data_IF_900167501879
#
_entry.id   IF_900167501879
#
_cell.length_a   1.000
_cell.length_b   1.000
_cell.length_c   1.000
_cell.angle_alpha   90.00
_cell.angle_beta   90.00
_cell.angle_gamma   90.00
#
_symmetry.space_group_name_H-M   'P 1'
#
loop_
_entity.id
_entity.type
_entity.pdbx_description
1 polymer ?
#
# COMPACT_ATOMS: atom_id res chain seq x y z
N UNK A 1 3.16 -17.10 -8.00
CA UNK A 1 2.43 -16.99 -6.85
C UNK A 1 1.68 -15.41 -7.08
N UNK A 2 0.73 -15.25 -7.09
CA UNK A 2 0.49 -13.20 -6.71
C UNK A 2 -0.01 -12.86 -5.83
N UNK A 3 0.87 -11.67 -5.39
CA UNK A 3 1.66 -11.42 -4.00
C UNK A 3 0.70 -9.66 -4.00
N UNK A 4 0.06 -9.65 -3.15
CA UNK A 4 -0.28 -8.34 -2.64
C UNK A 4 0.34 -7.52 -1.82
N UNK A 5 0.96 -6.30 -1.68
CA UNK A 5 1.72 -5.61 -0.83
C UNK A 5 0.76 -4.24 -0.30
N UNK A 6 0.49 -4.33 1.12
CA UNK A 6 -0.11 -3.43 1.13
C UNK A 6 0.62 -1.67 1.90
N UNK A 7 1.15 -0.82 1.59
CA UNK A 7 1.75 0.20 2.28
C UNK A 7 0.75 1.46 2.97
N UNK A 8 0.87 1.53 4.02
CA UNK A 8 0.09 2.69 4.63
C UNK A 8 0.42 3.95 4.61
N UNK A 9 2.14 4.25 4.33
CA UNK A 9 2.09 5.25 3.75
C UNK A 9 2.33 6.13 2.80
N UNK A 10 2.86 7.71 2.76
CA UNK A 10 2.36 7.64 0.97
C UNK A 10 3.70 6.92 -0.01
N UNK A 11 3.63 6.74 -1.18
CA UNK A 11 4.80 6.44 -2.04
C UNK A 11 5.28 7.80 -2.56
N UNK A 12 4.80 8.81 -2.65
CA UNK A 12 5.23 10.00 -2.65
C UNK A 12 6.31 10.38 -2.02
N UNK A 13 5.94 10.28 -0.99
CA UNK A 13 6.87 10.93 0.30
C UNK A 13 8.15 10.01 0.38
N UNK A 14 9.46 9.93 0.67
CA UNK A 14 10.96 9.18 1.05
C UNK A 14 10.50 8.66 2.71
N UNK A 15 10.79 7.59 2.19
CA UNK A 15 10.91 6.73 4.06
C UNK A 15 11.47 5.32 3.86
N UNK A 16 11.70 4.92 4.87
CA UNK A 16 12.13 3.60 5.29
C UNK A 16 11.49 2.21 4.84
N UNK A 17 9.96 2.79 4.98
CA UNK A 17 8.99 1.65 4.96
C UNK A 17 8.57 1.96 3.32
N UNK A 18 9.19 2.56 2.63
CA UNK A 18 8.59 2.74 1.03
C UNK A 18 9.61 1.71 0.37
N UNK A 19 11.11 2.45 0.52
CA UNK A 19 12.50 2.17 0.00
C UNK A 19 12.17 0.55 0.54
N UNK A 20 11.94 -0.44 1.60
CA UNK A 20 12.20 -1.54 1.55
C UNK A 20 10.92 -2.57 1.13
N UNK A 21 9.50 -1.47 0.70
CA UNK A 21 8.58 -2.25 -0.06
C UNK A 21 8.92 -2.40 -1.42
N UNK A 22 9.19 -0.84 -1.58
CA UNK A 22 9.58 -1.24 -3.38
C UNK A 22 11.31 -2.35 -3.70
N UNK A 23 12.23 -2.49 -2.65
CA UNK A 23 12.84 -3.28 -3.23
C UNK A 23 12.33 -4.91 -2.54
N UNK A 24 11.39 -4.47 -1.91
CA UNK A 24 10.79 -6.27 -1.66
C UNK A 24 10.08 -6.58 -3.21
N UNK A 25 9.05 -5.77 -2.98
CA UNK A 25 8.38 -5.58 -4.63
C UNK A 25 9.19 -6.16 -6.01
N UNK A 26 10.40 -5.72 -5.78
CA UNK A 26 10.98 -5.46 -7.13
C UNK A 26 11.61 -7.22 -7.35
N UNK A 27 12.08 -7.24 -5.79
CA UNK A 27 12.60 -8.44 -5.99
C UNK A 27 11.73 -10.42 -5.93
N UNK A 28 10.84 -9.90 -5.50
CA UNK A 28 9.89 -10.92 -6.10
C UNK A 28 9.34 -10.97 -7.47
N UNK A 29 9.00 -10.09 -8.21
CA UNK A 29 8.94 -9.65 -9.03
C UNK A 29 10.10 -10.27 -10.15
N UNK A 30 11.53 -10.21 -9.65
CA UNK A 30 12.60 -10.67 -10.86
C UNK A 30 12.54 -12.17 -10.48
N UNK A 31 11.88 -12.75 -9.38
CA UNK A 31 11.69 -14.46 -8.94
C UNK A 31 10.68 -14.94 -9.60
N UNK A 32 9.77 -13.78 -10.52
CA UNK A 32 8.58 -14.38 -11.49
C UNK A 32 7.33 -14.49 -11.11
N UNK A 33 6.97 -13.63 -10.06
CA UNK A 33 5.88 -13.37 -8.91
C UNK A 33 4.98 -12.46 -9.57
N UNK A 34 4.14 -12.45 -9.62
CA UNK A 34 2.98 -11.27 -10.08
C UNK A 34 2.94 -10.63 -8.60
N UNK A 35 3.34 -9.34 -8.31
CA UNK A 35 3.38 -8.54 -7.64
C UNK A 35 1.99 -7.34 -7.82
N UNK A 36 1.56 -6.80 -6.32
CA UNK A 36 0.92 -5.65 -6.72
C UNK A 36 0.91 -4.92 -5.26
N UNK A 37 0.79 -3.52 -5.69
CA UNK A 37 0.97 -2.32 -4.37
C UNK A 37 0.47 -1.89 -4.34
N UNK A 38 -0.55 -1.77 -3.13
CA UNK A 38 -1.74 -0.79 -2.83
C UNK A 38 -0.87 0.32 -1.77
N UNK A 39 -0.70 1.61 -2.00
CA UNK A 39 -0.55 2.70 -1.38
C UNK A 39 -1.09 3.68 -1.67
N UNK A 40 -1.21 4.75 -0.35
CA UNK A 40 -1.62 5.82 -0.68
C UNK A 40 -0.70 6.96 -1.68
N UNK A 41 -1.15 7.65 -2.89
CA UNK A 41 -0.25 8.52 -3.95
C UNK A 41 -1.47 9.64 -4.77
N UNK A 42 -0.43 10.73 -4.99
CA UNK A 42 -1.39 11.19 -5.05
C UNK A 42 -0.77 11.56 -7.18
N UNK A 43 -0.01 10.41 -7.38
CA UNK A 43 0.79 10.94 -8.89
C UNK A 43 0.34 9.63 -9.88
N UNK A 44 0.01 10.51 -11.11
CA UNK A 44 -0.52 9.58 -11.99
C UNK A 44 0.52 8.64 -12.97
N UNK A 45 1.88 8.72 -12.40
CA UNK A 45 2.71 7.74 -13.32
C UNK A 45 2.99 6.77 -12.71
N UNK A 46 2.56 6.17 -11.92
CA UNK A 46 2.83 5.32 -11.53
C UNK A 46 3.06 3.69 -12.44
N UNK A 47 3.40 2.68 -12.42
CA UNK A 47 3.85 1.28 -12.91
C UNK A 47 2.67 0.77 -12.76
N UNK A 48 2.10 -0.10 -13.70
CA UNK A 48 0.71 -0.92 -13.87
C UNK A 48 0.75 -1.67 -12.38
N UNK A 49 1.75 -2.02 -11.66
CA UNK A 49 1.90 -3.06 -10.63
C UNK A 49 1.41 -2.31 -9.53
N UNK A 50 1.13 -1.04 -9.52
CA UNK A 50 0.98 -0.42 -8.49
C UNK A 50 -0.28 -0.17 -8.18
N UNK A 51 -1.14 0.53 -7.29
CA UNK A 51 -2.16 1.08 -7.40
C UNK A 51 -2.43 2.25 -6.21
N UNK A 52 -3.22 3.26 -6.60
CA UNK A 52 -3.11 4.27 -5.47
C UNK A 52 -4.43 4.08 -4.14
N UNK A 53 -4.34 4.36 -3.31
CA UNK A 53 -5.40 4.33 -2.70
C UNK A 53 -6.23 5.56 -2.17
N UNK A 54 -5.57 6.69 -2.76
CA UNK A 54 -6.03 8.09 -2.72
C UNK A 54 -4.85 9.05 -2.30
N UNK A 55 -5.10 10.11 -2.15
CA UNK A 55 -4.38 10.58 -1.55
C UNK A 55 -3.57 10.38 0.16
N UNK A 56 -2.70 10.80 0.18
CA UNK A 56 -2.60 11.00 1.63
C UNK A 56 -2.18 11.97 2.96
N UNK A 57 -2.55 12.09 4.29
CA UNK A 57 -2.74 13.48 4.81
C UNK A 57 -1.80 13.02 6.10
N UNK A 58 -1.34 14.09 6.53
CA UNK A 58 0.25 13.92 7.44
C UNK A 58 -0.62 13.74 9.17
N UNK A 59 0.01 12.78 9.69
CA UNK A 59 -0.52 12.87 10.69
C UNK A 59 0.66 12.25 11.46
N UNK A 60 0.51 13.23 12.85
CA UNK A 60 1.36 12.81 13.86
C UNK A 60 1.45 11.33 14.61
N UNK A 61 2.22 10.53 14.66
CA UNK A 61 2.49 8.99 14.88
C UNK A 61 3.76 9.05 15.50
N UNK A 62 4.17 8.66 16.77
CA UNK A 62 5.16 8.23 17.54
C UNK A 62 6.28 8.70 17.35
N UNK A 63 6.15 10.58 17.59
CA UNK A 63 6.71 11.48 17.19
C UNK A 63 7.90 12.09 16.10
N UNK A 64 6.87 11.16 14.83
CA UNK A 64 7.07 11.42 13.83
C UNK A 64 5.71 11.76 13.15
N UNK A 65 5.62 12.14 11.85
CA UNK A 65 4.77 12.75 10.83
C UNK A 65 4.65 11.18 9.62
N UNK A 66 3.50 10.78 9.45
CA UNK A 66 2.94 9.94 8.59
C UNK A 66 1.92 10.34 7.72
N UNK A 67 2.31 10.31 6.62
CA UNK A 67 1.43 10.45 5.47
C UNK A 67 0.53 9.19 5.25
N UNK A 68 -0.57 9.18 5.54
CA UNK A 68 -1.35 7.73 5.55
C UNK A 68 -3.18 8.55 4.78
N UNK A 69 -3.52 7.77 4.08
CA UNK A 69 -4.76 7.62 3.52
C UNK A 69 -6.45 6.95 4.34
N UNK A 70 -6.69 7.44 5.24
CA UNK A 70 -8.01 6.98 6.04
C UNK A 70 -9.61 7.53 5.68
N UNK A 71 -9.53 7.56 4.62
CA UNK A 71 -10.95 8.02 3.35
C UNK A 71 -11.67 7.35 2.92
N UNK A 72 -13.56 7.00 3.45
CA UNK A 72 -13.87 6.07 3.12
C UNK A 72 -13.31 5.89 1.40
N UNK A 73 -13.07 6.41 0.57
CA UNK A 73 -12.65 6.28 -0.73
C UNK A 73 -11.93 5.40 -0.45
N UNK A 74 -10.73 5.60 0.07
CA UNK A 74 -9.52 4.76 0.36
C UNK A 74 -9.77 3.14 0.51
N UNK A 75 -10.84 3.17 1.74
CA UNK A 75 -11.48 1.87 2.26
C UNK A 75 -12.05 1.15 0.71
N UNK A 76 -13.19 1.86 0.29
CA UNK A 76 -13.57 1.20 -1.25
C UNK A 76 -12.61 0.78 -2.17
N UNK A 77 -11.44 1.58 -2.32
CA UNK A 77 -10.44 1.19 -3.23
C UNK A 77 -9.39 -0.03 -2.47
N UNK A 78 -9.16 -0.01 -1.38
CA UNK A 78 -8.53 -1.26 -0.93
C UNK A 78 -9.34 -2.48 -0.97
N UNK A 79 -10.74 -2.64 -0.93
CA UNK A 79 -12.22 -3.39 -0.71
C UNK A 79 -12.04 -3.89 -2.43
N UNK A 80 -11.83 -3.08 -3.52
CA UNK A 80 -11.85 -3.86 -4.54
C UNK A 80 -10.73 -4.10 -5.05
N UNK A 81 -9.54 -3.13 -4.69
CA UNK A 81 -8.44 -3.94 -5.09
C UNK A 81 -8.23 -5.12 -4.29
N UNK A 82 -8.43 -5.97 -2.82
CA UNK A 82 -8.10 -6.82 -3.07
C UNK A 82 -9.10 -8.15 -3.72
N UNK A 83 -10.57 -7.49 -4.04
CA UNK A 83 -11.24 -8.59 -4.67
C UNK A 83 -11.02 -8.54 -6.20
N UNK A 84 -10.68 -7.52 -6.58
CA UNK A 84 -10.35 -8.06 -8.55
C UNK A 84 -9.28 -8.54 -8.44
N UNK A 85 -7.72 -8.52 -7.36
CA UNK A 85 -6.96 -9.50 -7.69
C UNK A 85 -6.73 -10.58 -7.48
N UNK A 86 -7.60 -11.26 -6.34
CA UNK A 86 -7.58 -12.22 -5.86
C UNK A 86 -5.93 -13.08 -5.17
N UNK A 87 -5.41 -13.15 -4.69
CA UNK A 87 -4.00 -12.92 -4.52
C UNK A 87 -3.91 -14.07 -3.40
N UNK A 88 -2.89 -14.42 -3.71
CA UNK A 88 -2.80 -15.84 -2.82
C UNK A 88 -1.85 -15.11 -1.71
N UNK A 89 -1.36 -14.41 -1.20
CA UNK A 89 -0.51 -13.78 0.04
C UNK A 89 -1.22 -12.20 -0.46
N UNK A 90 -1.37 -11.57 1.07
CA UNK A 90 -1.43 -10.05 1.04
C UNK A 90 -0.48 -9.83 2.04
N UNK A 91 0.18 -9.49 2.39
CA UNK A 91 1.29 -8.42 2.99
C UNK A 91 1.33 -7.11 3.27
N UNK A 92 0.75 -7.52 4.80
CA UNK A 92 0.01 -6.20 5.02
C UNK A 92 1.82 -5.43 5.58
N UNK A 93 1.92 -4.04 5.52
CA UNK A 93 2.76 -3.17 6.18
C UNK A 93 2.10 -2.59 7.51
N UNK A 94 2.53 -2.34 8.79
CA UNK A 94 1.76 -1.91 10.22
C UNK A 94 0.21 -1.83 10.02
N UNK A 95 -0.52 -3.12 10.17
CA UNK A 95 -1.54 -2.87 10.03
C UNK A 95 -2.23 -1.99 11.26
N UNK A 96 -1.54 -1.97 12.21
CA UNK A 96 -2.18 -1.17 13.68
C UNK A 96 -2.58 0.19 13.21
N UNK A 97 -1.90 0.78 12.41
CA UNK A 97 -1.94 2.10 12.22
C UNK A 97 -3.02 2.40 11.24
N UNK A 98 -3.65 3.71 11.56
CA UNK A 98 -5.45 3.55 11.08
C UNK A 98 -5.07 4.12 9.49
N UNK A 99 -5.27 3.53 8.74
CA UNK A 99 -4.51 3.33 7.02
C UNK A 99 -5.72 2.61 6.08
N UNK A 100 -4.55 2.36 4.51
CA UNK A 100 -5.06 1.60 4.03
C UNK A 100 -4.84 -0.28 4.49
N UNK A 101 -3.60 -0.08 4.99
CA UNK A 101 -2.86 -1.45 6.11
C UNK A 101 -3.97 -2.07 6.93
N UNK A 102 -4.90 -1.12 7.83
CA UNK A 102 -5.62 -1.56 8.65
C UNK A 102 -7.06 -2.30 8.14
N UNK A 103 -7.31 -1.61 7.20
CA UNK A 103 -8.43 -1.90 5.88
C UNK A 103 -8.09 -2.95 5.60
N UNK A 104 -7.39 -3.33 5.16
CA UNK A 104 -7.14 -4.22 4.25
C UNK A 104 -6.90 -5.63 5.09
N UNK A 105 -6.15 -5.42 6.73
CA UNK A 105 -6.30 -6.36 7.43
C UNK A 105 -7.66 -6.92 8.31
N UNK A 106 -8.46 -5.89 8.30
CA UNK A 106 -10.04 -6.12 8.59
C UNK A 106 -10.90 -6.73 7.63
N UNK A 107 -10.50 -6.63 6.56
CA UNK A 107 -11.35 -7.02 4.73
C UNK A 107 -11.24 -8.12 4.89
#
# INVERSE_FOLDING_TARGET
>A
MKIGIVNPYSWDVPGGVGFHIRDLALKFRSRGHDVRVLTPSSSRDLPDWISSAGQSVSVPFNGSVANISVSPAALRRTRRWLADNAFDVVHVHEPVVPSVSMAAAML
#
